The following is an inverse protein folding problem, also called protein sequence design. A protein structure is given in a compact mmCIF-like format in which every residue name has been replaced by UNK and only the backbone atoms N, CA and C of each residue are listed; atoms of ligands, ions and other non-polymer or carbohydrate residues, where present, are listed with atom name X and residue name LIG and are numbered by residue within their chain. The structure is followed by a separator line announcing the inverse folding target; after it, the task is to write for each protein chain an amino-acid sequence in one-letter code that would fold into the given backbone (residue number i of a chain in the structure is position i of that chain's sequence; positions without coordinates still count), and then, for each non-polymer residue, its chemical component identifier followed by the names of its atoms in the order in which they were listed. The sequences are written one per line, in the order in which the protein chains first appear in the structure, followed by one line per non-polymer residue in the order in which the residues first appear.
data_IF_324603194406
#
_entry.id   IF_324603194406
#
_cell.length_a   1.000
_cell.length_b   1.000
_cell.length_c   1.000
_cell.angle_alpha   90.00
_cell.angle_beta   90.00
_cell.angle_gamma   90.00
#
_symmetry.space_group_name_H-M   'P 1'
#
loop_
_entity.id
_entity.type
_entity.pdbx_description
1 polymer ?
#
# COMPACT_ATOMS: atom_id res chain seq x y z
N UNK A 1 -30.63 36.96 -14.13
CA UNK A 1 -29.40 37.82 -13.71
C UNK A 1 -29.44 38.34 -12.48
N UNK A 2 -30.35 39.56 -12.68
CA UNK A 2 -30.68 40.00 -11.39
C UNK A 2 -31.00 39.66 -9.97
N UNK A 3 -31.57 38.57 -10.40
CA UNK A 3 -32.89 38.40 -8.84
C UNK A 3 -31.25 36.74 -8.26
N UNK A 4 -30.38 36.10 -9.52
CA UNK A 4 -29.75 35.56 -8.85
C UNK A 4 -28.04 36.45 -8.22
N UNK A 5 -27.90 37.67 -8.79
CA UNK A 5 -27.21 38.52 -8.04
C UNK A 5 -27.73 39.05 -6.47
N UNK A 6 -28.83 38.93 -6.39
CA UNK A 6 -29.01 39.59 -5.07
C UNK A 6 -29.45 38.32 -4.33
N UNK A 7 -29.63 37.42 -4.81
CA UNK A 7 -29.72 35.80 -3.38
C UNK A 7 -28.12 35.77 -2.95
N UNK A 8 -27.50 35.42 -4.46
CA UNK A 8 -25.66 35.23 -3.83
C UNK A 8 -24.97 36.17 -2.94
N UNK A 9 -25.68 37.86 -3.01
CA UNK A 9 -24.89 39.06 -2.17
C UNK A 9 -25.35 38.96 -0.92
N UNK A 10 -26.66 38.54 -0.89
CA UNK A 10 -27.28 38.49 0.14
C UNK A 10 -26.73 37.33 1.08
N UNK A 11 -26.74 36.04 0.57
CA UNK A 11 -25.95 34.94 1.43
C UNK A 11 -24.29 35.50 1.80
N UNK A 12 -24.08 36.29 1.01
CA UNK A 12 -22.55 36.42 0.78
C UNK A 12 -22.43 37.47 1.99
N UNK A 13 -23.53 38.63 2.26
CA UNK A 13 -23.44 39.86 3.36
C UNK A 13 -23.78 38.75 4.95
N UNK A 14 -24.37 37.85 4.61
CA UNK A 14 -24.87 37.30 5.95
C UNK A 14 -23.22 36.06 5.83
N UNK A 15 -22.77 35.41 5.68
CA UNK A 15 -22.03 35.03 6.16
C UNK A 15 -20.30 34.96 5.80
N UNK A 16 -20.31 36.50 5.77
CA UNK A 16 -19.31 37.62 6.51
C UNK A 16 -19.95 38.42 7.68
N UNK A 17 -20.85 38.14 8.11
CA UNK A 17 -21.38 38.30 9.29
C UNK A 17 -21.10 37.23 10.64
N UNK A 18 -21.59 36.13 9.68
CA UNK A 18 -20.97 34.99 11.06
C UNK A 18 -19.44 35.08 11.11
N UNK A 19 -18.94 34.97 9.58
CA UNK A 19 -17.17 35.23 9.77
C UNK A 19 -16.61 35.53 10.81
N UNK A 20 -17.28 37.04 11.16
CA UNK A 20 -16.72 37.94 12.38
C UNK A 20 -16.55 37.31 13.14
N UNK A 21 -17.76 36.40 13.28
CA UNK A 21 -18.12 36.09 14.89
C UNK A 21 -17.38 34.21 15.05
N UNK A 22 -17.41 33.87 13.69
CA UNK A 22 -16.30 32.07 14.13
C UNK A 22 -15.28 32.30 12.92
N UNK A 23 -14.46 31.95 13.65
CA UNK A 23 -12.66 31.22 12.36
C UNK A 23 -13.31 30.33 11.75
N UNK A 24 -13.86 29.02 12.29
CA UNK A 24 -14.36 28.18 10.99
C UNK A 24 -14.89 28.85 9.76
N UNK A 25 -15.35 29.69 9.59
CA UNK A 25 -16.24 29.54 8.67
C UNK A 25 -15.90 29.97 7.63
N UNK A 26 -14.35 29.95 7.21
CA UNK A 26 -13.92 30.52 6.22
C UNK A 26 -13.90 29.80 5.10
N UNK A 27 -14.05 28.35 5.07
CA UNK A 27 -13.80 27.77 4.25
C UNK A 27 -15.42 28.05 3.13
N UNK A 28 -16.58 28.18 3.99
CA UNK A 28 -17.61 28.49 3.34
C UNK A 28 -17.79 29.82 2.61
N UNK A 29 -17.13 30.92 2.96
CA UNK A 29 -17.02 32.56 2.59
C UNK A 29 -15.76 31.95 1.55
N UNK A 30 -15.02 31.56 1.76
CA UNK A 30 -14.10 31.06 0.33
C UNK A 30 -14.70 30.49 -0.82
N UNK A 31 -15.66 29.84 -0.50
CA UNK A 31 -16.74 29.27 -1.77
C UNK A 31 -18.02 29.94 -2.31
N UNK A 32 -17.72 30.49 -1.58
CA UNK A 32 -19.40 31.65 -1.83
C UNK A 32 -18.65 33.04 -2.43
N UNK A 33 -17.24 33.46 -2.05
CA UNK A 33 -16.52 34.54 -3.17
C UNK A 33 -16.00 33.76 -4.61
N UNK A 34 -15.70 32.39 -4.46
CA UNK A 34 -15.80 31.94 -5.88
C UNK A 34 -16.53 31.82 -6.82
N UNK A 35 -18.01 31.82 -6.18
CA UNK A 35 -18.97 31.61 -6.78
C UNK A 35 -19.63 32.86 -7.51
N UNK A 36 -19.56 33.98 -6.71
CA UNK A 36 -19.90 35.38 -7.15
C UNK A 36 -18.92 35.92 -8.24
N UNK A 37 -17.65 35.75 -7.92
CA UNK A 37 -16.42 35.31 -9.06
C UNK A 37 -16.49 34.90 -10.14
N UNK A 38 -17.69 33.73 -10.40
CA UNK A 38 -17.93 33.21 -11.28
C UNK A 38 -18.97 33.68 -12.01
N UNK A 39 -20.20 34.44 -11.13
CA UNK A 39 -20.95 34.97 -11.88
C UNK A 39 -20.33 37.00 -12.56
N UNK A 40 -19.85 37.13 -12.20
CA UNK A 40 -19.21 38.18 -12.63
C UNK A 40 -18.07 38.07 -14.18
N UNK A 41 -17.49 37.15 -14.02
CA UNK A 41 -16.31 36.53 -15.04
C UNK A 41 -17.45 35.51 -15.91
N UNK A 42 -18.50 35.88 -16.18
CA UNK A 42 -19.39 35.31 -17.06
C UNK A 42 -18.70 34.97 -18.26
N UNK A 43 -17.81 36.26 -18.97
CA UNK A 43 -17.56 36.20 -20.22
C UNK A 43 -16.22 35.00 -20.07
N UNK A 44 -15.70 34.80 -18.98
CA UNK A 44 -14.55 33.44 -19.04
C UNK A 44 -14.77 32.12 -18.54
N UNK A 45 -16.52 31.63 -18.85
CA UNK A 45 -16.76 30.43 -18.14
C UNK A 45 -16.59 29.77 -19.71
N UNK A 46 -16.44 29.74 -20.67
CA UNK A 46 -15.89 29.01 -21.89
C UNK A 46 -14.74 28.35 -21.57
N UNK A 47 -13.48 29.44 -21.33
CA UNK A 47 -12.26 29.20 -20.74
C UNK A 47 -12.13 28.42 -19.49
N UNK A 48 -12.98 28.42 -18.86
CA UNK A 48 -12.90 28.01 -17.57
C UNK A 48 -13.02 26.44 -17.79
N UNK A 49 -14.81 25.93 -18.95
CA UNK A 49 -15.35 24.91 -19.63
C UNK A 49 -13.93 23.95 -19.72
N UNK A 50 -13.51 24.83 -20.98
CA UNK A 50 -12.27 24.41 -21.30
C UNK A 50 -10.96 23.94 -20.58
N UNK A 51 -10.47 24.73 -19.85
CA UNK A 51 -9.28 24.30 -18.76
C UNK A 51 -10.31 23.18 -18.14
N UNK A 52 -11.05 23.11 -17.53
CA UNK A 52 -11.61 21.44 -16.66
C UNK A 52 -11.71 20.51 -17.42
N UNK A 53 -12.33 20.62 -18.90
CA UNK A 53 -12.15 19.28 -19.77
C UNK A 53 -11.38 19.28 -20.02
N UNK A 54 -10.06 20.01 -19.78
CA UNK A 54 -8.85 19.60 -20.67
C UNK A 54 -8.08 18.98 -19.16
N UNK A 55 -8.33 19.57 -17.90
CA UNK A 55 -8.18 18.66 -16.84
C UNK A 55 -8.37 16.96 -16.64
N UNK A 56 -10.15 17.19 -17.18
CA UNK A 56 -10.82 15.89 -17.15
C UNK A 56 -10.09 14.76 -18.14
N UNK A 57 -9.52 15.11 -18.88
CA UNK A 57 -8.55 14.20 -20.50
C UNK A 57 -7.70 14.46 -19.86
N UNK A 58 -6.86 15.16 -18.93
CA UNK A 58 -5.32 14.60 -18.54
C UNK A 58 -5.62 13.76 -17.44
N UNK A 59 -6.74 13.77 -16.40
CA UNK A 59 -6.76 12.89 -15.74
C UNK A 59 -7.55 11.12 -15.86
N UNK A 60 -8.16 11.60 -17.10
CA UNK A 60 -8.55 9.91 -17.86
C UNK A 60 -7.25 9.45 -18.64
N UNK A 61 -6.31 10.16 -19.26
CA UNK A 61 -5.03 9.42 -19.59
C UNK A 61 -4.29 9.05 -18.61
N UNK A 62 -4.32 9.47 -17.20
CA UNK A 62 -2.83 9.25 -16.53
C UNK A 62 -3.51 8.27 -15.70
N UNK A 63 -5.10 7.97 -15.55
CA UNK A 63 -6.09 6.71 -14.81
C UNK A 63 -5.71 5.37 -16.43
N UNK A 64 -5.74 5.95 -17.26
CA UNK A 64 -5.79 4.77 -18.67
C UNK A 64 -3.58 4.36 -18.39
N UNK A 65 -3.23 5.02 -18.34
CA UNK A 65 -1.91 4.47 -18.16
C UNK A 65 -1.51 3.73 -17.22
N UNK A 66 -1.95 4.47 -15.96
CA UNK A 66 -2.08 3.19 -14.84
C UNK A 66 -2.93 1.91 -14.33
N UNK A 67 -3.49 2.08 -15.07
CA UNK A 67 -4.77 0.34 -15.83
C UNK A 67 -3.52 -0.64 -16.45
N UNK A 68 -3.20 0.05 -17.44
CA UNK A 68 -1.91 -0.53 -18.18
C UNK A 68 -1.06 -0.77 -17.91
N UNK A 69 0.01 -0.55 -16.98
CA UNK A 69 1.06 -0.77 -15.61
C UNK A 69 0.47 -1.62 -14.80
N UNK A 70 -0.52 -1.88 -14.41
CA UNK A 70 -1.14 -2.85 -13.16
C UNK A 70 -1.82 -4.06 -14.40
N UNK A 71 -2.34 -4.42 -15.73
CA UNK A 71 -2.14 -4.86 -16.53
C UNK A 71 -0.55 -5.66 -17.07
N UNK A 72 0.12 -5.37 -17.09
CA UNK A 72 1.37 -5.35 -17.52
C UNK A 72 2.11 -6.15 -16.12
N UNK A 73 1.99 -5.65 -14.56
CA UNK A 73 2.25 -6.31 -13.42
C UNK A 73 1.59 -7.76 -13.39
N UNK A 74 0.37 -7.83 -13.73
CA UNK A 74 -0.44 -8.96 -13.67
C UNK A 74 0.00 -10.01 -14.58
N UNK A 75 0.69 -9.59 -15.63
CA UNK A 75 0.71 -10.31 -16.60
C UNK A 75 2.36 -11.15 -15.97
N UNK A 76 3.19 -10.34 -15.53
CA UNK A 76 4.54 -10.72 -14.92
C UNK A 76 4.18 -11.45 -13.50
N UNK A 77 3.11 -11.47 -12.93
CA UNK A 77 2.75 -12.37 -11.67
C UNK A 77 2.18 -13.19 -12.49
N UNK A 78 1.64 -13.08 -13.54
CA UNK A 78 0.75 -14.92 -13.98
C UNK A 78 2.11 -15.33 -14.23
N UNK A 79 3.05 -15.01 -15.42
CA UNK A 79 4.22 -15.79 -15.87
C UNK A 79 4.82 -16.09 -14.72
N UNK A 80 5.30 -15.87 -13.74
CA UNK A 80 6.27 -16.09 -12.64
C UNK A 80 5.49 -17.51 -11.88
N UNK A 81 3.84 -17.31 -11.54
CA UNK A 81 3.31 -18.31 -11.08
C UNK A 81 2.96 -19.94 -12.15
N UNK A 82 3.04 -19.14 -13.64
CA UNK A 82 2.91 -20.58 -14.20
C UNK A 82 4.52 -21.14 -14.70
N UNK A 83 5.62 -20.89 -13.98
CA UNK A 83 6.22 -21.68 -13.73
C UNK A 83 7.49 -22.15 -12.44
N UNK A 84 5.46 -22.33 -11.40
CA UNK A 84 5.93 -23.17 -9.79
C UNK A 84 5.04 -24.18 -9.74
N UNK A 85 5.47 -24.87 -10.52
CA UNK A 85 5.21 -26.67 -9.84
C UNK A 85 6.37 -26.94 -9.63
N UNK A 86 6.75 -26.35 -8.28
CA UNK A 86 7.76 -27.33 -7.67
C UNK A 86 6.91 -28.46 -6.97
N UNK A 87 8.30 -29.51 -7.87
CA UNK A 87 8.37 -31.15 -7.60
C UNK A 87 9.07 -31.05 -6.08
N UNK A 88 8.05 -31.15 -5.15
CA UNK A 88 8.50 -31.10 -3.84
C UNK A 88 8.47 -32.48 -3.66
N UNK A 89 9.71 -33.29 -3.61
CA UNK A 89 10.23 -34.80 -3.52
C UNK A 89 9.80 -34.97 -2.31
N UNK A 90 8.28 -35.06 -1.40
CA UNK A 90 8.27 -35.18 -0.32
C UNK A 90 9.09 -36.14 1.35
N UNK A 91 9.60 -37.14 0.10
CA UNK A 91 10.32 -37.81 0.78
C UNK A 91 11.80 -37.76 0.87
N UNK A 92 12.30 -36.49 0.18
CA UNK A 92 13.69 -35.68 0.38
C UNK A 92 13.59 -35.01 1.57
N UNK A 93 12.38 -34.76 1.83
CA UNK A 93 12.10 -33.30 2.45
C UNK A 93 12.22 -33.93 4.38
N UNK A 94 11.56 -35.31 4.26
CA UNK A 94 11.30 -36.85 5.14
C UNK A 94 12.73 -36.64 5.89
N UNK A 95 13.63 -37.31 5.19
CA UNK A 95 14.77 -37.90 4.92
C UNK A 95 15.68 -36.32 5.65
N UNK A 96 15.82 -35.35 4.84
CA UNK A 96 16.65 -33.84 5.39
C UNK A 96 15.91 -33.69 7.11
N UNK A 97 14.51 -33.79 7.37
CA UNK A 97 14.39 -33.21 8.62
C UNK A 97 14.62 -34.40 9.55
N UNK A 98 14.75 -36.11 9.30
CA UNK A 98 15.76 -36.67 10.21
C UNK A 98 16.42 -36.65 10.32
N UNK A 99 17.59 -36.39 9.32
CA UNK A 99 19.30 -35.83 9.31
C UNK A 99 19.53 -35.09 10.22
N UNK A 100 18.41 -33.63 10.62
CA UNK A 100 18.57 -32.57 12.00
C UNK A 100 17.83 -33.21 13.07
N UNK A 101 17.26 -34.48 12.99
CA UNK A 101 16.33 -34.59 14.57
C UNK A 101 17.89 -34.84 15.70
N UNK A 102 18.02 -33.91 16.30
CA UNK A 102 18.80 -33.90 17.56
C UNK A 102 18.50 -35.13 18.69
N UNK A 103 17.83 -35.85 18.38
CA UNK A 103 17.69 -36.95 19.19
C UNK A 103 17.79 -38.79 18.80
N UNK A 104 18.37 -38.79 17.37
CA UNK A 104 18.65 -40.19 16.40
C UNK A 104 20.21 -40.34 16.20
N UNK A 105 20.46 -41.32 16.26
CA UNK A 105 22.27 -41.71 16.30
C UNK A 105 22.62 -41.61 14.73
N UNK A 106 23.36 -40.69 14.23
CA UNK A 106 24.07 -41.29 12.98
C UNK A 106 23.70 -42.13 12.32
N UNK A 107 23.53 -42.80 11.11
CA UNK A 107 23.92 -44.01 10.55
C UNK A 107 25.51 -44.37 10.57
N UNK A 108 25.81 -45.59 10.54
CA UNK A 108 27.19 -46.10 10.91
C UNK A 108 28.11 -45.86 9.71
N UNK A 109 29.39 -45.02 9.87
CA UNK A 109 29.91 -44.56 8.89
C UNK A 109 30.36 -42.43 9.24
N UNK A 110 28.94 -42.19 10.01
CA UNK A 110 28.53 -40.90 9.65
C UNK A 110 28.48 -40.12 10.82
N UNK A 111 29.43 -40.91 11.56
CA UNK A 111 29.70 -39.94 13.23
C UNK A 111 30.81 -38.94 13.21
N UNK A 112 31.14 -38.98 12.16
CA UNK A 112 32.52 -37.34 11.98
C UNK A 112 31.65 -36.48 11.18
N UNK A 113 30.26 -36.19 10.58
CA UNK A 113 29.84 -35.69 9.71
C UNK A 113 29.36 -34.62 10.17
N UNK A 114 29.48 -33.44 9.84
CA UNK A 114 29.43 -32.02 9.63
C UNK A 114 27.89 -31.81 9.49
N UNK A 115 26.93 -32.40 8.66
CA UNK A 115 25.57 -33.21 8.76
C UNK A 115 24.56 -32.97 9.87
N UNK A 116 24.99 -33.72 10.83
CA UNK A 116 23.95 -34.62 11.78
C UNK A 116 25.01 -33.74 12.84
N UNK A 117 24.09 -32.87 13.77
CA UNK A 117 23.87 -32.39 15.19
C UNK A 117 24.20 -33.62 16.63
N UNK A 118 25.33 -33.11 16.78
CA UNK A 118 25.34 -34.17 18.15
C UNK A 118 24.11 -34.19 19.17
N UNK A 119 23.98 -35.26 19.50
CA UNK A 119 23.40 -35.95 20.39
C UNK A 119 22.79 -35.30 21.29
N UNK A 120 22.08 -34.68 22.21
CA UNK A 120 21.38 -34.27 23.15
C UNK A 120 21.36 -34.83 24.30
N UNK A 121 22.26 -34.66 26.00
CA UNK A 121 22.81 -34.37 26.30
C UNK A 121 24.39 -34.43 25.81
N UNK A 122 25.17 -33.75 24.95
CA UNK A 122 26.56 -34.39 24.57
C UNK A 122 27.48 -34.52 26.20
N UNK A 123 28.41 -35.59 25.74
CA UNK A 123 29.39 -36.02 26.73
C UNK A 123 29.73 -34.79 27.24
N UNK A 124 30.37 -34.18 27.03
CA UNK A 124 31.19 -32.76 27.17
C UNK A 124 30.07 -32.14 28.15
N UNK A 125 28.70 -32.03 28.08
CA UNK A 125 27.93 -31.09 28.98
C UNK A 125 27.72 -32.20 30.14
N UNK A 126 27.90 -33.42 29.94
CA UNK A 126 27.65 -34.30 30.95
C UNK A 126 29.19 -33.95 32.39
N UNK A 127 29.60 -33.93 31.21
CA UNK A 127 31.53 -33.86 31.90
C UNK A 127 31.49 -32.85 32.91
N UNK A 128 30.83 -31.12 31.92
CA UNK A 128 30.89 -30.32 32.94
C UNK A 128 30.06 -30.06 33.90
N UNK A 129 28.85 -31.47 33.91
CA UNK A 129 28.38 -31.03 34.79
C UNK A 129 29.14 -31.69 36.57
N UNK A 130 30.34 -32.66 36.00
CA UNK A 130 30.92 -33.48 37.27
C UNK A 130 31.94 -32.47 37.51
N UNK A 131 32.63 -31.71 36.60
CA UNK A 131 33.13 -30.61 36.83
C UNK A 131 33.54 -29.81 38.22
N UNK A 132 32.16 -30.06 38.83
CA UNK A 132 31.86 -28.95 40.00
C UNK A 132 31.60 -29.85 40.94
N UNK A 133 31.73 -30.79 41.08
CA UNK A 133 32.23 -31.54 42.54
C UNK A 133 33.30 -31.74 42.63
#
# INVERSE_FOLDING_TARGET
MEDLYSEISEELLSELKNFKNDINAYEKLHKLFRKEDALFNFENWDNIKKNLKHEIFNFQDKLYKHLLDIDKKLLEYESLNQNQELDVNLVDIEVNSNILSRNKEPPEGFTNSSWYLPCFPNLNMIEFLHEDD
#
